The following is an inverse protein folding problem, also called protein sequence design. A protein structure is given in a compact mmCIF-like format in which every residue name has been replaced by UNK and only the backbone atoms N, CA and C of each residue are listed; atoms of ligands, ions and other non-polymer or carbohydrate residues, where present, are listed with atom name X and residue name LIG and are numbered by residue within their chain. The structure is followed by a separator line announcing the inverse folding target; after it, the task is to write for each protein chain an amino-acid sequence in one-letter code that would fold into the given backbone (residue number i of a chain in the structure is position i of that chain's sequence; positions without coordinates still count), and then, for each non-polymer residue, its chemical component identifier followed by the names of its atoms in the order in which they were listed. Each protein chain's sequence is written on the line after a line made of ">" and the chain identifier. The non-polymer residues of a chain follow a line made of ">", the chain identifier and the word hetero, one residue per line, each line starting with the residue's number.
data_IF_554440270209
#
_entry.id   IF_554440270209
#
_cell.length_a   1.000
_cell.length_b   1.000
_cell.length_c   1.000
_cell.angle_alpha   90.00
_cell.angle_beta   90.00
_cell.angle_gamma   90.00
#
_symmetry.space_group_name_H-M   'P 1'
#
loop_
_entity.id
_entity.type
_entity.pdbx_description
1 polymer ?
#
# COMPACT_ATOMS: atom_id res chain seq x y z
N UNK A 1 10.60 -2.74 16.45
CA UNK A 1 9.42 -2.12 15.39
C UNK A 1 9.63 -0.87 15.46
N UNK A 2 9.89 0.09 14.69
CA UNK A 2 9.61 1.54 14.79
C UNK A 2 8.55 1.70 14.13
N UNK A 3 7.59 3.01 14.97
CA UNK A 3 6.81 3.98 14.14
C UNK A 3 6.40 5.00 13.78
N UNK A 4 5.49 5.42 13.16
CA UNK A 4 5.64 7.07 12.70
C UNK A 4 4.45 7.29 12.80
N UNK A 5 3.98 8.47 13.85
CA UNK A 5 2.59 9.02 13.25
C UNK A 5 2.87 9.83 12.15
N UNK A 6 1.42 10.09 11.45
CA UNK A 6 1.27 10.85 10.32
C UNK A 6 0.66 11.87 11.33
N UNK A 7 1.45 12.93 11.65
CA UNK A 7 1.03 14.08 12.53
C UNK A 7 0.26 15.01 11.38
N UNK A 8 -1.33 14.70 11.98
CA UNK A 8 -2.13 15.43 12.05
C UNK A 8 -2.51 16.42 13.27
N UNK A 9 -2.08 17.67 13.39
CA UNK A 9 -2.21 17.76 15.10
C UNK A 9 -3.75 17.96 15.07
N UNK A 10 -4.32 17.38 15.98
CA UNK A 10 -5.86 17.65 16.71
C UNK A 10 -5.63 18.92 17.27
N UNK A 11 -6.46 19.92 17.23
CA UNK A 11 -6.91 20.83 18.01
C UNK A 11 -7.30 20.87 18.86
N UNK A 12 -6.44 21.62 19.98
CA UNK A 12 -7.03 21.23 21.70
C UNK A 12 -8.83 21.88 21.86
N UNK A 13 -9.40 20.99 21.92
CA UNK A 13 -10.79 21.14 21.83
C UNK A 13 -12.03 20.54 20.99
N UNK A 14 -11.52 19.42 19.80
CA UNK A 14 -12.22 18.73 19.25
C UNK A 14 -12.68 17.32 20.42
N UNK A 15 -13.65 17.04 20.80
CA UNK A 15 -14.44 15.48 21.02
C UNK A 15 -14.90 15.22 20.10
N UNK A 16 -13.66 14.86 18.86
CA UNK A 16 -13.65 14.36 17.94
C UNK A 16 -14.60 12.55 17.77
N UNK A 17 -16.26 12.91 17.57
CA UNK A 17 -16.81 12.09 17.53
C UNK A 17 -16.51 10.49 15.73
N UNK A 18 -15.44 10.02 16.40
CA UNK A 18 -15.04 9.19 15.33
C UNK A 18 -16.47 8.29 14.82
N UNK A 19 -16.50 9.00 13.47
CA UNK A 19 -17.51 9.03 12.26
C UNK A 19 -17.23 7.26 11.98
N UNK A 20 -17.94 6.36 12.17
CA UNK A 20 -17.95 5.28 11.64
C UNK A 20 -17.99 5.09 10.22
N UNK A 21 -17.04 4.34 9.90
CA UNK A 21 -16.81 4.66 7.97
C UNK A 21 -17.21 2.92 7.89
N UNK A 22 -18.56 3.26 6.44
CA UNK A 22 -18.41 1.78 5.35
C UNK A 22 -17.87 1.81 4.46
N UNK A 23 -17.09 0.87 4.56
CA UNK A 23 -15.92 -0.02 3.72
C UNK A 23 -16.96 -0.81 2.60
N UNK A 24 -16.73 -1.00 1.20
CA UNK A 24 -17.02 -1.85 0.49
C UNK A 24 -16.21 -3.00 0.88
N UNK A 25 -16.71 -4.21 0.63
CA UNK A 25 -15.07 -5.59 0.06
C UNK A 25 -15.18 -6.12 -1.12
N UNK A 26 -14.00 -6.01 -1.37
CA UNK A 26 -14.18 -6.38 -3.01
C UNK A 26 -13.24 -7.99 -3.05
N UNK A 27 -13.28 -9.12 -2.68
CA UNK A 27 -12.17 -10.08 -2.94
C UNK A 27 -11.10 -9.79 -3.73
N UNK A 28 -10.30 -10.43 -3.69
CA UNK A 28 -8.99 -10.47 -4.55
C UNK A 28 -8.43 -8.71 -5.08
N UNK A 29 -9.06 -7.99 -4.67
CA UNK A 29 -9.35 -6.70 -5.50
C UNK A 29 -8.83 -5.30 -4.66
N UNK A 30 -9.67 -5.62 -3.84
CA UNK A 30 -9.88 -3.89 -2.42
C UNK A 30 -10.48 -3.77 -1.31
N UNK A 31 -10.28 -2.87 -0.55
CA UNK A 31 -11.31 -2.57 0.25
C UNK A 31 -11.53 -0.99 -0.05
N UNK A 32 -12.86 -0.14 0.09
CA UNK A 32 -12.92 0.95 -0.63
C UNK A 32 -14.35 1.58 0.07
N UNK A 33 -14.14 2.76 0.30
CA UNK A 33 -15.29 3.72 0.48
C UNK A 33 -15.39 4.53 -0.44
N UNK A 34 -16.33 5.69 -0.27
CA UNK A 34 -16.39 7.27 -1.18
C UNK A 34 -15.01 8.57 -1.17
N UNK A 35 -14.14 7.59 -0.24
CA UNK A 35 -12.94 8.81 0.06
C UNK A 35 -11.49 7.87 -0.07
N UNK A 36 -11.49 6.96 -0.14
CA UNK A 36 -10.77 6.07 -0.23
C UNK A 36 -10.71 4.87 -0.94
N UNK A 37 -9.41 4.18 -1.52
CA UNK A 37 -9.54 3.10 -2.51
C UNK A 37 -8.17 2.32 -1.85
N UNK A 38 -7.94 1.04 -0.75
CA UNK A 38 -6.85 0.41 -1.02
C UNK A 38 -6.81 -0.55 -1.67
N UNK A 39 -6.31 -0.87 -2.90
CA UNK A 39 -6.17 -1.61 -4.46
C UNK A 39 -5.39 -2.71 -3.66
N UNK A 40 -5.38 -3.78 -3.99
CA UNK A 40 -4.36 -5.02 -3.80
C UNK A 40 -2.98 -4.79 -4.89
N UNK A 41 -1.91 -4.92 -4.47
CA UNK A 41 -0.84 -4.91 -5.18
C UNK A 41 -0.52 -2.64 -5.74
N UNK A 42 -1.54 -2.18 -4.85
CA UNK A 42 -0.97 -0.69 -4.89
C UNK A 42 0.23 -0.51 -4.25
N UNK A 43 1.13 0.70 -4.86
CA UNK A 43 2.43 0.94 -3.62
C UNK A 43 2.61 1.45 -2.81
N UNK A 44 2.92 1.57 -1.98
CA UNK A 44 3.34 2.11 -0.43
C UNK A 44 3.21 3.70 -0.64
N UNK A 45 4.10 4.49 -1.16
CA UNK A 45 3.87 6.06 -1.68
C UNK A 45 2.35 5.96 -2.04
N UNK A 46 1.83 5.49 -2.94
CA UNK A 46 0.17 5.77 -3.11
C UNK A 46 -0.75 5.94 -2.16
N UNK A 47 -0.95 4.83 -1.35
CA UNK A 47 -1.25 4.64 -0.14
C UNK A 47 -1.12 5.70 1.18
N UNK A 48 0.36 6.50 1.09
CA UNK A 48 0.90 7.40 2.16
C UNK A 48 -0.13 8.64 1.21
N UNK A 49 -0.17 8.71 -0.09
CA UNK A 49 -0.65 9.94 -0.20
C UNK A 49 -2.24 9.80 -0.41
N UNK A 50 -3.06 8.44 -0.52
CA UNK A 50 -4.65 8.12 -0.84
C UNK A 50 -4.77 8.98 0.71
N UNK A 51 -4.05 8.23 1.82
CA UNK A 51 -4.01 9.12 3.05
C UNK A 51 -3.95 9.98 3.36
N UNK A 52 -3.15 10.86 2.85
CA UNK A 52 -2.53 12.01 3.01
C UNK A 52 -3.68 13.32 2.85
N UNK A 53 -3.91 12.95 1.15
CA UNK A 53 -5.17 13.44 0.84
C UNK A 53 -6.64 13.26 1.49
N UNK A 54 -6.64 12.60 2.20
CA UNK A 54 -8.25 12.45 2.71
C UNK A 54 -7.39 12.28 4.69
N UNK A 55 -6.71 13.13 4.97
CA UNK A 55 -6.12 13.00 6.30
C UNK A 55 -7.46 13.54 6.99
N UNK A 56 -8.45 14.87 6.27
CA UNK A 56 -9.59 14.96 7.65
C UNK A 56 -10.86 14.13 7.91
N UNK A 57 -10.63 12.82 7.17
CA UNK A 57 -11.20 11.70 7.69
C UNK A 57 -10.69 10.85 8.39
N UNK A 58 -9.66 10.09 7.36
CA UNK A 58 -8.93 9.05 8.17
C UNK A 58 -7.29 9.20 9.03
N UNK A 59 -8.06 9.40 10.28
CA UNK A 59 -7.06 9.85 11.25
C UNK A 59 -6.16 8.77 11.99
N UNK A 60 -5.43 9.17 12.74
CA UNK A 60 -4.37 8.05 13.64
C UNK A 60 -4.25 6.94 12.87
N UNK A 61 -2.89 7.51 12.10
CA UNK A 61 -2.64 6.95 11.13
C UNK A 61 -0.82 6.37 11.81
N UNK A 62 -0.42 4.93 11.77
CA UNK A 62 0.72 4.37 12.21
C UNK A 62 1.77 3.97 11.07
N UNK A 63 2.59 4.28 10.42
CA UNK A 63 3.21 3.54 9.91
C UNK A 63 4.25 2.69 10.69
N UNK A 64 4.53 1.31 10.48
CA UNK A 64 5.25 0.44 10.62
C UNK A 64 6.45 -0.20 10.09
N UNK A 65 7.63 -0.51 10.40
CA UNK A 65 8.99 -1.39 10.02
C UNK A 65 10.21 -2.32 10.13
N UNK A 66 10.75 -3.07 10.12
CA UNK A 66 11.64 -3.54 10.71
C UNK A 66 12.95 -3.18 10.50
N UNK A 67 13.67 -2.04 11.02
CA UNK A 67 15.32 -1.58 11.50
C UNK A 67 15.85 -2.39 11.52
N UNK A 68 15.49 -3.67 12.06
CA UNK A 68 16.81 -4.91 12.50
C UNK A 68 16.52 -6.03 11.03
N UNK A 69 15.07 -6.36 10.69
CA UNK A 69 14.90 -7.32 9.47
C UNK A 69 13.87 -6.31 8.07
N UNK A 70 14.57 -5.08 7.69
CA UNK A 70 13.91 -4.18 6.76
C UNK A 70 13.39 -5.01 5.38
N UNK A 71 13.97 -5.94 4.83
CA UNK A 71 13.66 -6.72 3.80
C UNK A 71 13.08 -8.22 3.74
N UNK A 72 12.70 -8.65 5.06
CA UNK A 72 12.23 -9.91 5.72
C UNK A 72 10.58 -9.90 5.82
N UNK A 73 10.60 -8.46 6.78
CA UNK A 73 9.26 -8.24 7.60
C UNK A 73 8.51 -7.36 6.64
N UNK A 74 7.02 -7.50 6.40
CA UNK A 74 6.39 -6.70 6.03
C UNK A 74 6.67 -5.11 6.82
N UNK A 75 6.01 -4.25 5.72
CA UNK A 75 5.83 -3.09 6.27
C UNK A 75 4.04 -2.26 6.51
N UNK A 76 3.76 -1.90 7.35
CA UNK A 76 2.50 -2.29 7.88
C UNK A 76 2.22 -0.26 7.99
N UNK A 77 0.84 0.00 7.32
CA UNK A 77 0.02 0.95 7.46
C UNK A 77 -1.35 1.00 8.33
N UNK A 78 -0.88 1.21 9.64
CA UNK A 78 -2.57 1.07 10.79
C UNK A 78 -3.44 1.66 10.73
N UNK A 79 -4.25 1.89 10.44
CA UNK A 79 -5.85 3.02 10.51
C UNK A 79 -6.44 2.78 11.87
N UNK A 80 -6.18 3.05 13.31
CA UNK A 80 -6.30 3.13 14.35
C UNK A 80 -7.54 3.22 14.64
N UNK A 81 -8.47 4.21 14.41
CA UNK A 81 -9.67 4.56 13.99
C UNK A 81 -10.83 3.68 13.36
N UNK A 82 -10.17 3.08 12.46
CA UNK A 82 -10.91 2.37 11.52
C UNK A 82 -10.89 0.86 11.80
N UNK A 83 -9.86 0.69 12.21
CA UNK A 83 -9.50 -1.45 12.46
C UNK A 83 -9.21 -1.69 11.22
N UNK A 84 -8.34 -1.08 10.58
CA UNK A 84 -8.02 -1.46 9.46
C UNK A 84 -6.21 -1.27 9.45
N UNK A 85 -5.33 -2.32 9.01
CA UNK A 85 -3.78 -2.59 8.65
C UNK A 85 -3.59 -2.63 7.52
N UNK A 86 -2.81 -2.17 6.54
CA UNK A 86 -2.07 -2.83 5.23
C UNK A 86 -1.06 -3.40 5.10
N UNK A 87 -0.83 -4.19 4.82
CA UNK A 87 0.64 -4.79 4.62
C UNK A 87 0.98 -4.88 3.47
N UNK A 88 2.56 -4.39 3.65
CA UNK A 88 3.34 -4.28 2.14
C UNK A 88 4.40 -5.06 1.90
N UNK A 89 4.27 -5.84 0.84
CA UNK A 89 5.24 -6.35 0.72
C UNK A 89 7.05 -5.72 0.41
N UNK A 90 7.81 -6.13 2.01
CA UNK A 90 8.68 -5.50 2.28
C UNK A 90 10.12 -5.36 1.49
N UNK A 91 9.94 -5.92 0.22
CA UNK A 91 10.75 -6.04 -1.03
C UNK A 91 10.02 -4.80 -2.28
N UNK A 92 9.21 -5.11 -2.86
CA UNK A 92 8.63 -4.60 -3.65
C UNK A 92 7.29 -3.44 -3.20
N UNK A 93 7.53 -3.52 -2.17
CA UNK A 93 6.65 -2.41 -1.34
C UNK A 93 5.34 -1.94 -2.06
N UNK A 94 4.10 -3.21 -2.17
CA UNK A 94 3.22 -3.72 -2.67
C UNK A 94 2.21 -3.96 -1.80
N UNK A 95 1.01 -3.56 -1.65
CA UNK A 95 -0.12 -3.65 -0.59
C UNK A 95 -0.67 -5.46 -1.06
N UNK A 96 -0.31 -5.76 0.06
CA UNK A 96 -0.38 -7.77 -0.31
C UNK A 96 -1.35 -8.19 0.37
N UNK A 97 -1.71 -7.82 1.64
CA UNK A 97 -2.75 -7.88 2.49
C UNK A 97 -3.84 -6.87 2.88
N UNK A 98 -4.95 -6.42 3.22
CA UNK A 98 -5.20 -5.92 3.44
C UNK A 98 -6.07 -6.57 4.87
N UNK A 99 -6.28 -5.96 6.09
CA UNK A 99 -6.61 -6.80 7.57
C UNK A 99 -7.25 -5.89 8.07
N UNK A 100 -8.37 -6.43 8.45
CA UNK A 100 -9.56 -5.54 9.30
C UNK A 100 -9.03 -6.72 10.82
N UNK A 101 -8.39 -5.50 11.49
CA UNK A 101 -8.04 -6.28 12.78
C UNK A 101 -9.09 -5.58 13.90
N UNK A 102 -10.15 -4.98 13.93
CA UNK A 102 -11.36 -4.63 15.25
C UNK A 102 -12.32 -4.06 13.54
N UNK A 103 -13.37 -4.53 14.58
CA UNK A 103 -14.78 -4.71 13.76
C UNK A 103 -16.11 -3.79 14.39
N UNK A 104 -14.98 -3.48 15.86
CA UNK A 104 -15.87 -2.08 16.21
C UNK A 104 -16.23 -1.24 16.15
N UNK A 105 -15.33 -0.89 15.22
CA UNK A 105 -15.22 1.01 15.05
C UNK A 105 -14.92 1.01 13.10
N UNK A 106 -15.67 0.10 12.67
CA UNK A 106 -16.07 -0.18 11.14
C UNK A 106 -17.14 -0.90 10.68
N UNK A 107 -17.87 -0.39 9.87
CA UNK A 107 -19.05 -1.34 8.84
C UNK A 107 -18.46 -1.63 7.12
N UNK A 108 -19.08 -3.07 7.23
CA UNK A 108 -18.50 -3.75 6.23
C UNK A 108 -19.47 -3.79 5.25
N UNK A 109 -20.06 -4.02 4.35
CA UNK A 109 -20.52 -4.41 2.58
C UNK A 109 -19.88 -5.03 2.12
N UNK A 110 -20.62 -5.97 1.46
CA UNK A 110 -20.57 -6.59 0.51
C UNK A 110 -21.58 -7.39 -0.71
N UNK A 111 -21.29 -6.42 -1.62
CA UNK A 111 -22.88 -5.96 -3.02
C UNK A 111 -23.38 -4.70 -2.09
N UNK A 112 -24.77 -5.26 -2.57
CA UNK A 112 -26.01 -4.39 -1.32
C UNK A 112 -26.01 -4.48 0.12
N UNK A 113 -25.12 -5.55 0.60
CA UNK A 113 -25.64 -6.28 2.05
C UNK A 113 -24.02 -5.48 2.96
N UNK A 114 -24.72 -4.84 3.81
CA UNK A 114 -23.88 -4.36 5.35
C UNK A 114 -24.05 -5.96 5.79
N UNK A 115 -22.92 -6.22 6.45
CA UNK A 115 -22.53 -7.64 6.79
C UNK A 115 -22.34 -7.90 8.14
N UNK A 116 -21.50 -6.35 8.71
CA UNK A 116 -20.93 -6.25 10.55
C UNK A 116 -20.83 -4.67 9.71
N UNK A 117 -21.44 -4.94 11.33
CA UNK A 117 -21.39 -3.36 12.12
C UNK A 117 -20.96 -3.15 12.95
N UNK A 118 -20.75 -1.92 14.25
CA UNK A 118 -20.40 -1.87 15.56
C UNK A 118 -21.38 -1.94 16.20
N UNK A 119 -21.50 -3.52 17.26
CA UNK A 119 -22.27 -3.60 18.28
C UNK A 119 -23.20 -4.94 17.07
N UNK A 120 -23.23 -4.81 15.88
CA UNK A 120 -23.66 -6.27 15.32
C UNK A 120 -22.64 -6.84 14.38
N UNK A 121 -21.68 -7.14 15.13
CA UNK A 121 -20.29 -8.03 14.42
C UNK A 121 -21.37 -9.54 13.46
N UNK A 122 -20.71 -9.66 12.38
CA UNK A 122 -21.30 -10.30 11.73
C UNK A 122 -20.32 -11.93 12.58
N UNK A 123 -21.38 -12.99 12.05
CA UNK A 123 -21.11 -14.23 12.62
C UNK A 123 -21.09 -15.08 11.53
N UNK A 124 -20.88 -16.28 11.61
CA UNK A 124 -20.63 -17.49 11.06
C UNK A 124 -21.61 -17.81 10.00
N UNK A 125 -22.46 -17.87 10.52
CA UNK A 125 -24.20 -17.84 9.34
C UNK A 125 -24.48 -16.58 8.35
N UNK A 126 -23.79 -15.44 9.21
CA UNK A 126 -24.43 -13.72 8.32
C UNK A 126 -23.24 -14.05 7.36
N UNK A 127 -21.75 -14.68 7.65
CA UNK A 127 -20.53 -14.75 6.21
C UNK A 127 -21.20 -15.28 5.71
N UNK A 128 -21.49 -16.78 5.86
CA UNK A 128 -22.29 -18.21 5.07
C UNK A 128 -23.12 -17.67 4.45
N UNK A 129 -23.98 -16.83 4.87
CA UNK A 129 -25.35 -16.37 4.33
C UNK A 129 -25.05 -14.99 2.98
N UNK A 130 -24.02 -14.69 3.04
CA UNK A 130 -23.48 -13.15 2.08
C UNK A 130 -22.51 -13.71 1.36
N UNK A 131 -21.51 -14.57 1.55
CA UNK A 131 -20.30 -15.48 0.71
C UNK A 131 -20.65 -16.32 -0.30
N UNK A 132 -21.89 -17.13 0.14
CA UNK A 132 -22.11 -18.69 0.39
C UNK A 132 -21.18 -19.70 0.98
N UNK A 133 -21.21 -20.54 0.21
CA UNK A 133 -20.59 -22.11 0.56
C UNK A 133 -18.94 -21.77 0.48
N UNK A 134 -18.27 -22.48 1.76
CA UNK A 134 -16.63 -22.49 1.61
C UNK A 134 -16.26 -24.01 1.86
N UNK A 135 -14.67 -23.78 1.72
CA UNK A 135 -14.06 -25.29 1.72
C UNK A 135 -14.22 -25.18 3.79
N UNK A 136 -13.43 -26.29 3.89
CA UNK A 136 -13.71 -26.51 5.26
C UNK A 136 -12.61 -25.73 5.98
N UNK A 137 -13.39 -25.19 7.18
CA UNK A 137 -12.69 -24.53 7.81
C UNK A 137 -10.94 -24.91 8.96
N UNK A 138 -10.01 -23.95 8.71
CA UNK A 138 -9.16 -24.47 9.06
C UNK A 138 -8.62 -23.55 10.54
N UNK A 139 -8.66 -24.39 11.64
CA UNK A 139 -8.37 -24.45 12.80
C UNK A 139 -7.11 -23.78 13.22
N UNK A 140 -6.52 -22.70 13.61
CA UNK A 140 -5.62 -21.85 14.57
C UNK A 140 -5.34 -22.05 15.74
N UNK A 141 -4.66 -23.46 16.41
CA UNK A 141 -4.70 -23.89 17.97
C UNK A 141 -4.19 -22.71 18.08
N UNK A 142 -2.59 -21.75 17.56
CA UNK A 142 -1.82 -21.07 18.42
C UNK A 142 -2.70 -19.22 19.14
N UNK A 143 -3.51 -19.41 17.81
CA UNK A 143 -4.40 -18.07 17.96
C UNK A 143 -6.08 -18.43 18.31
N UNK A 144 -6.09 -19.51 18.63
CA UNK A 144 -7.70 -19.97 18.85
C UNK A 144 -8.65 -19.42 18.02
N UNK A 145 -8.31 -19.37 16.91
CA UNK A 145 -9.07 -19.01 16.24
C UNK A 145 -9.72 -19.84 15.08
N UNK A 146 -10.54 -19.61 14.24
CA UNK A 146 -11.42 -20.61 13.35
C UNK A 146 -11.25 -19.83 12.02
N UNK A 147 -10.52 -20.56 10.97
CA UNK A 147 -10.33 -19.37 9.69
C UNK A 147 -11.57 -20.26 9.02
N UNK A 148 -12.02 -19.29 8.19
CA UNK A 148 -12.62 -19.45 6.68
C UNK A 148 -12.32 -18.74 5.89
N UNK A 149 -12.09 -19.42 4.51
CA UNK A 149 -11.38 -19.21 3.56
C UNK A 149 -12.34 -18.95 1.92
N UNK A 150 -12.15 -17.77 1.49
CA UNK A 150 -12.99 -17.83 -0.10
C UNK A 150 -11.99 -17.33 -0.77
N UNK A 151 -11.70 -17.30 -2.18
CA UNK A 151 -11.24 -16.61 -2.76
C UNK A 151 -10.87 -15.15 -2.69
N UNK A 152 -10.02 -14.30 -2.02
CA UNK A 152 -9.73 -13.55 -2.17
C UNK A 152 -9.69 -12.72 -0.67
N UNK A 153 -10.59 -13.48 0.11
CA UNK A 153 -11.06 -13.23 2.11
C UNK A 153 -11.08 -14.28 2.56
N UNK A 154 -11.22 -14.00 3.90
CA UNK A 154 -10.95 -14.94 4.85
C UNK A 154 -11.68 -14.11 5.55
N UNK A 155 -12.03 -15.13 6.81
CA UNK A 155 -13.01 -14.43 8.16
C UNK A 155 -12.24 -15.36 9.45
N UNK A 156 -12.22 -14.60 10.60
CA UNK A 156 -11.57 -15.43 11.85
C UNK A 156 -12.46 -15.49 12.43
N UNK A 157 -13.33 -16.10 13.62
CA UNK A 157 -13.93 -16.39 14.92
C UNK A 157 -13.06 -16.90 15.85
N UNK A 158 -13.19 -16.23 16.89
CA UNK A 158 -12.58 -16.88 18.42
C UNK A 158 -13.65 -17.96 18.64
N UNK A 159 -12.45 -19.14 19.28
CA UNK A 159 -13.25 -20.42 19.40
C UNK A 159 -13.79 -20.38 20.94
N UNK A 160 -13.52 -19.37 21.78
CA UNK A 160 -13.86 -19.46 23.00
C UNK A 160 -13.27 -20.48 23.78
N UNK A 161 -13.47 -20.33 25.30
CA UNK A 161 -12.77 -21.96 26.21
C UNK A 161 -12.79 -23.10 25.74
N UNK A 162 -14.09 -23.41 24.47
CA UNK A 162 -14.66 -24.54 24.03
C UNK A 162 -13.65 -25.21 22.79
N UNK A 163 -12.22 -24.60 22.65
CA UNK A 163 -11.43 -25.06 21.76
C UNK A 163 -11.31 -26.94 21.08
N UNK A 164 -11.52 -27.80 22.39
CA UNK A 164 -11.68 -29.16 21.89
C UNK A 164 -13.25 -29.17 21.26
N UNK A 165 -14.15 -28.68 21.48
CA UNK A 165 -15.41 -29.30 20.41
C UNK A 165 -14.93 -28.52 19.18
N UNK A 166 -14.49 -27.48 18.87
CA UNK A 166 -14.43 -27.00 17.71
C UNK A 166 -13.78 -27.55 17.35
N UNK A 167 -12.31 -28.17 17.71
CA UNK A 167 -11.56 -29.40 16.97
C UNK A 167 -11.57 -30.16 16.91
N UNK A 168 -12.41 -31.26 17.08
CA UNK A 168 -13.52 -31.94 16.99
C UNK A 168 -14.31 -32.46 16.34
N UNK A 169 -14.99 -31.30 15.81
CA UNK A 169 -16.13 -31.37 14.98
C UNK A 169 -15.38 -30.88 13.86
N UNK A 170 -14.40 -30.14 13.48
CA UNK A 170 -13.36 -30.20 12.08
C UNK A 170 -12.25 -31.16 11.39
N UNK A 171 -11.72 -31.75 12.63
CA UNK A 171 -11.12 -33.01 12.49
C UNK A 171 -10.94 -33.75 10.95
N UNK A 172 -12.43 -33.85 10.75
CA UNK A 172 -12.71 -34.86 9.54
C UNK A 172 -13.44 -34.07 8.39
N UNK A 173 -12.79 -32.80 8.27
CA UNK A 173 -13.73 -32.18 7.30
C UNK A 173 -15.35 -32.08 6.79
N UNK A 174 -16.22 -33.26 7.53
CA UNK A 174 -17.79 -33.22 6.87
C UNK A 174 -18.46 -32.79 8.64
N UNK A 175 -17.89 -31.95 9.47
CA UNK A 175 -18.99 -31.35 10.23
C UNK A 175 -19.18 -30.21 9.77
N UNK A 176 -20.34 -29.77 10.29
CA UNK A 176 -21.21 -28.62 10.53
C UNK A 176 -20.29 -27.65 11.73
N UNK A 177 -20.33 -26.77 11.92
CA UNK A 177 -19.41 -25.94 13.08
C UNK A 177 -21.15 -25.79 13.97
N UNK A 178 -20.83 -26.51 14.58
CA UNK A 178 -21.95 -26.36 16.37
C UNK A 178 -21.29 -25.64 17.25
N UNK A 179 -21.28 -24.48 17.23
CA UNK A 179 -21.39 -23.76 18.38
C UNK A 179 -22.98 -23.74 19.25
N UNK A 180 -22.70 -24.28 20.70
CA UNK A 180 -23.75 -23.66 21.70
C UNK A 180 -24.26 -22.86 21.01
N UNK A 181 -25.86 -22.93 21.20
CA UNK A 181 -26.53 -22.06 20.52
C UNK A 181 -26.90 -20.86 21.39
N UNK A 182 -25.95 -20.43 22.46
CA UNK A 182 -26.23 -19.29 23.64
C UNK A 182 -25.59 -18.19 22.59
N UNK A 183 -24.79 -17.98 21.62
CA UNK A 183 -23.58 -17.56 21.37
C UNK A 183 -22.78 -17.79 20.12
N UNK A 184 -23.02 -17.51 19.09
CA UNK A 184 -22.29 -17.83 17.76
C UNK A 184 -20.83 -16.83 18.12
N UNK A 185 -19.90 -17.13 17.76
CA UNK A 185 -18.81 -16.25 18.41
C UNK A 185 -18.82 -15.14 17.12
N UNK A 186 -18.30 -13.75 17.40
CA UNK A 186 -18.43 -12.76 16.63
C UNK A 186 -17.08 -12.70 15.72
N UNK A 187 -16.96 -12.36 14.57
CA UNK A 187 -16.00 -12.10 13.56
C UNK A 187 -15.12 -11.19 14.45
N UNK A 188 -13.73 -11.63 14.13
CA UNK A 188 -12.28 -10.94 14.86
C UNK A 188 -11.92 -10.17 14.11
N UNK A 189 -11.72 -10.82 13.00
CA UNK A 189 -10.80 -10.07 11.78
C UNK A 189 -11.49 -11.51 11.25
N UNK A 190 -10.99 -10.29 9.53
CA UNK A 190 -11.09 -10.70 8.45
C UNK A 190 -9.75 -10.36 7.64
N UNK A 191 -9.74 -10.59 6.43
CA UNK A 191 -8.25 -10.42 5.62
C UNK A 191 -8.88 -10.57 4.14
N UNK A 192 -8.40 -9.41 2.94
CA UNK A 192 -8.93 -9.46 1.59
C UNK A 192 -7.19 -9.46 1.39
N UNK A 193 -6.89 -10.78 0.06
CA UNK A 193 -5.69 -11.48 -0.07
C UNK A 193 -5.83 -11.33 -1.71
N UNK A 194 -5.07 -11.66 -2.78
CA UNK A 194 -4.86 -12.34 -3.85
C UNK A 194 -4.74 -13.98 -3.50
N UNK A 195 -5.77 -14.71 -4.28
CA UNK A 195 -5.69 -16.05 -4.47
C UNK A 195 -6.54 -17.15 -3.26
N UNK A 196 -6.50 -17.96 -3.13
CA UNK A 196 -6.97 -19.14 -2.47
C UNK A 196 -6.54 -18.75 -0.88
N UNK A 197 -5.57 -18.55 -0.14
CA UNK A 197 -5.56 -18.67 1.14
C UNK A 197 -4.37 -17.17 1.32
N UNK A 198 -4.48 -16.39 2.43
CA UNK A 198 -3.77 -15.72 2.85
C UNK A 198 -2.51 -15.78 3.62
N UNK A 199 -2.39 -16.99 3.23
CA UNK A 199 -1.05 -17.47 3.79
C UNK A 199 -0.33 -17.53 2.50
N UNK A 200 -0.61 -18.02 1.37
CA UNK A 200 0.34 -17.44 0.32
C UNK A 200 0.43 -16.67 -0.43
N UNK A 201 1.85 -16.32 -0.32
CA UNK A 201 2.61 -15.29 -0.52
C UNK A 201 2.54 -14.81 -1.84
N UNK A 202 1.12 -14.07 -2.51
CA UNK A 202 1.75 -13.71 -3.69
C UNK A 202 1.43 -12.44 -3.77
N UNK A 203 2.48 -11.85 -4.17
CA UNK A 203 2.83 -10.57 -4.12
C UNK A 203 1.50 -9.72 -5.88
N UNK A 204 0.60 -9.22 -5.35
CA UNK A 204 -0.20 -8.83 -6.38
C UNK A 204 0.66 -8.00 -8.02
N UNK A 205 -0.05 -8.09 -8.79
CA UNK A 205 0.38 -6.93 -9.43
C UNK A 205 0.26 -5.79 -9.56
N UNK A 206 0.92 -4.57 -10.16
CA UNK A 206 0.57 -3.31 -9.68
C UNK A 206 -0.79 -3.06 -10.75
N UNK A 207 -2.12 -2.22 -10.04
CA UNK A 207 -3.35 -2.84 -11.21
C UNK A 207 -3.17 -1.22 -11.70
N UNK A 208 -3.72 -1.38 -13.18
CA UNK A 208 -3.87 -0.98 -14.24
C UNK A 208 -4.21 0.70 -13.79
N UNK A 209 -5.13 0.88 -12.59
CA UNK A 209 -5.95 1.69 -12.63
C UNK A 209 -4.55 3.11 -11.47
N UNK A 210 -3.43 2.48 -10.82
CA UNK A 210 -2.83 2.75 -10.43
C UNK A 210 -2.04 3.56 -10.89
N UNK A 211 -1.59 3.24 -12.27
CA UNK A 211 -0.73 4.21 -13.11
C UNK A 211 -0.77 5.49 -13.53
N UNK A 212 -1.68 6.26 -14.21
CA UNK A 212 -2.30 7.27 -13.71
C UNK A 212 -1.40 8.54 -14.12
N UNK A 213 0.02 8.42 -15.18
CA UNK A 213 0.78 9.69 -15.61
C UNK A 213 2.13 8.55 -14.50
N UNK A 214 2.08 8.12 -13.85
CA UNK A 214 3.01 7.91 -12.60
C UNK A 214 3.75 6.34 -13.47
N UNK A 215 5.39 6.70 -13.36
CA UNK A 215 6.05 5.75 -14.20
C UNK A 215 6.58 5.16 -12.50
N UNK A 216 6.31 3.33 -13.05
CA UNK A 216 6.63 1.95 -12.08
C UNK A 216 7.88 1.91 -12.29
N UNK A 217 8.76 1.89 -11.54
CA UNK A 217 10.18 1.14 -11.77
C UNK A 217 9.78 -0.71 -11.62
N UNK A 218 10.78 -1.42 -12.75
CA UNK A 218 10.55 -3.37 -12.25
C UNK A 218 11.73 -2.92 -12.00
N UNK A 219 12.91 -2.98 -12.47
CA UNK A 219 14.73 -2.83 -12.51
C UNK A 219 15.29 -2.00 -12.67
N UNK A 220 16.61 -1.61 -12.31
CA UNK A 220 17.28 -0.54 -11.96
C UNK A 220 18.51 -1.38 -11.92
N UNK A 221 19.52 -1.30 -13.02
CA UNK A 221 20.79 -1.80 -13.82
C UNK A 221 21.91 -0.63 -13.66
N UNK A 222 23.17 -0.80 -12.82
CA UNK A 222 24.17 -0.29 -13.09
C UNK A 222 24.90 -0.36 -13.71
N UNK A 223 25.32 0.28 -14.41
CA UNK A 223 26.10 0.52 -15.71
C UNK A 223 27.63 0.99 -15.51
N UNK A 224 28.72 -0.23 -15.88
CA UNK A 224 29.65 0.31 -15.65
C UNK A 224 30.72 0.05 -16.71
N UNK A 225 32.00 0.99 -17.28
CA UNK A 225 32.78 1.25 -17.77
C UNK A 225 33.83 -0.21 -17.60
N UNK A 226 34.12 -1.06 -18.84
CA UNK A 226 34.88 -2.22 -18.91
C UNK A 226 36.56 -2.03 -17.96
N UNK A 227 36.78 -1.06 -18.36
CA UNK A 227 38.37 -0.75 -18.36
C UNK A 227 38.29 -0.73 -17.28
N UNK A 228 37.98 0.14 -16.36
CA UNK A 228 38.13 1.08 -14.59
C UNK A 228 37.09 0.47 -13.79
N UNK A 229 35.61 -1.01 -14.27
CA UNK A 229 34.59 -0.59 -13.37
C UNK A 229 34.01 0.23 -12.77
N UNK A 230 34.17 1.94 -13.36
CA UNK A 230 33.64 2.76 -12.96
C UNK A 230 32.15 2.70 -13.54
N UNK A 231 30.99 3.27 -12.65
CA UNK A 231 30.06 3.70 -12.57
C UNK A 231 30.03 4.99 -13.51
N UNK A 232 29.24 4.65 -14.61
CA UNK A 232 28.76 5.82 -15.31
C UNK A 232 27.34 6.16 -16.01
N UNK A 233 26.96 5.56 -15.39
CA UNK A 233 25.76 5.37 -15.61
C UNK A 233 24.47 4.25 -15.21
N UNK A 234 23.13 4.19 -14.89
CA UNK A 234 21.91 3.78 -14.78
C UNK A 234 21.06 3.36 -16.00
N UNK A 235 20.51 2.23 -15.93
CA UNK A 235 19.47 1.57 -17.16
C UNK A 235 18.59 1.46 -16.18
N UNK A 236 17.02 2.34 -16.52
CA UNK A 236 16.04 2.00 -15.62
C UNK A 236 15.23 0.98 -16.83
N UNK A 237 14.83 0.22 -16.26
CA UNK A 237 13.19 -0.32 -16.42
C UNK A 237 12.04 -0.30 -16.13
N UNK A 238 11.53 0.60 -16.64
CA UNK A 238 9.59 0.96 -15.66
C UNK A 238 8.71 0.55 -17.01
N UNK A 239 7.36 0.64 -16.24
CA UNK A 239 6.42 0.63 -17.47
C UNK A 239 5.40 1.99 -16.80
N UNK A 240 4.68 2.64 -17.73
CA UNK A 240 4.41 3.88 -18.02
C UNK A 240 3.13 3.85 -18.83
N UNK A 241 2.02 4.43 -18.56
CA UNK A 241 1.03 4.63 -19.68
C UNK A 241 1.62 5.21 -20.57
N UNK A 242 1.06 4.45 -21.96
CA UNK A 242 1.90 5.62 -23.13
C UNK A 242 0.29 4.92 -24.10
N UNK A 243 0.55 5.83 -25.44
CA UNK A 243 -0.76 5.57 -26.29
C UNK A 243 -0.28 4.18 -27.27
N UNK A 244 -1.05 3.34 -26.86
CA UNK A 244 -0.87 2.27 -27.60
C UNK A 244 -0.49 2.29 -28.92
N UNK A 245 0.74 1.09 -29.75
CA UNK A 245 1.10 1.29 -30.44
C UNK A 245 0.13 1.38 -31.88
N UNK A 246 0.11 2.15 -32.44
CA UNK A 246 -0.85 1.77 -33.85
C UNK A 246 -1.25 0.86 -34.48
N UNK A 247 -2.39 1.04 -33.70
CA UNK A 247 -3.10 -0.83 -34.21
C UNK A 247 -4.78 -0.70 -34.39
N UNK A 248 -5.41 0.14 -32.92
CA UNK A 248 -6.87 0.48 -33.47
C UNK A 248 -7.02 1.83 -33.42
N UNK A 249 -7.41 2.58 -34.47
CA UNK A 249 -7.42 4.56 -34.78
C UNK A 249 -9.05 4.49 -34.20
N UNK A 250 -9.68 3.80 -33.35
CA UNK A 250 -11.11 3.84 -32.31
C UNK A 250 -11.33 4.35 -31.13
N UNK A 251 -9.95 3.96 -30.68
CA UNK A 251 -9.86 4.55 -29.08
C UNK A 251 -8.79 4.70 -28.59
N UNK A 252 -8.64 6.35 -27.45
CA UNK A 252 -7.67 6.62 -27.10
C UNK A 252 -7.34 5.98 -26.32
N UNK A 253 -7.29 5.29 -25.96
CA UNK A 253 -6.83 4.23 -25.21
C UNK A 253 -5.10 4.25 -24.34
N UNK A 254 -5.30 4.57 -23.32
CA UNK A 254 -3.08 4.43 -22.54
C UNK A 254 -3.53 2.97 -22.50
N UNK A 255 -2.08 2.55 -22.71
CA UNK A 255 -2.03 1.01 -22.75
C UNK A 255 -0.77 1.07 -21.55
N UNK A 256 -0.30 0.33 -20.74
CA UNK A 256 0.90 0.08 -19.78
C UNK A 256 1.77 -0.35 -20.79
N UNK A 257 3.11 0.22 -21.46
CA UNK A 257 3.68 -0.30 -22.05
C UNK A 257 5.09 -0.11 -21.14
N UNK A 258 6.03 -1.15 -21.41
CA UNK A 258 7.80 -1.42 -20.97
C UNK A 258 8.24 -0.61 -21.17
N UNK A 259 9.40 0.57 -20.67
CA UNK A 259 10.45 1.64 -21.27
C UNK A 259 11.79 1.19 -20.93
N UNK A 260 12.63 1.18 -21.09
CA UNK A 260 14.04 0.91 -21.40
C UNK A 260 14.99 1.93 -21.69
N UNK A 261 15.00 2.71 -20.63
CA UNK A 261 16.14 4.41 -20.63
C UNK A 261 17.43 4.30 -19.53
N UNK A 262 18.10 5.07 -20.57
CA UNK A 262 20.10 5.16 -19.41
C UNK A 262 19.65 6.88 -19.49
N UNK A 263 20.57 6.72 -17.73
CA UNK A 263 20.56 8.23 -17.81
C UNK A 263 22.06 7.63 -16.97
N UNK A 264 23.09 8.75 -17.67
CA UNK A 264 24.42 8.45 -17.13
C UNK A 264 24.99 9.71 -16.46
N UNK A 265 25.77 9.88 -15.94
CA UNK A 265 26.73 11.01 -15.16
C UNK A 265 26.97 11.59 -16.26
N UNK A 266 26.58 13.01 -15.92
CA UNK A 266 26.68 14.13 -16.55
C UNK A 266 25.81 14.40 -17.83
N UNK A 267 24.16 13.89 -17.63
CA UNK A 267 23.46 14.05 -18.34
C UNK A 267 22.66 15.55 -17.79
N UNK A 268 22.27 16.10 -19.28
CA UNK A 268 21.63 17.52 -18.68
C UNK A 268 19.92 17.35 -18.11
N UNK A 269 19.60 18.03 -17.46
CA UNK A 269 18.36 17.94 -16.82
C UNK A 269 17.16 17.60 -17.54
N UNK A 270 17.09 18.56 -19.21
CA UNK A 270 16.53 18.21 -19.81
C UNK A 270 16.35 16.62 -20.50
N UNK A 271 17.50 16.26 -20.67
CA UNK A 271 18.06 14.23 -20.96
C UNK A 271 17.28 13.61 -20.15
N UNK A 272 17.33 13.82 -19.02
CA UNK A 272 16.69 13.06 -17.46
C UNK A 272 15.25 12.79 -17.22
N UNK A 273 15.06 14.79 -17.76
CA UNK A 273 13.66 14.91 -17.29
C UNK A 273 12.69 14.08 -18.84
N UNK A 274 13.76 13.79 -19.90
CA UNK A 274 12.81 13.32 -21.49
C UNK A 274 13.35 11.57 -20.76
N UNK A 275 14.10 11.87 -20.49
CA UNK A 275 14.26 10.04 -20.26
C UNK A 275 12.87 9.76 -19.37
N UNK A 276 13.19 10.06 -18.36
CA UNK A 276 12.13 9.36 -16.74
C UNK A 276 10.67 10.16 -16.68
N UNK A 277 10.42 11.00 -17.40
CA UNK A 277 9.19 11.81 -17.28
C UNK A 277 9.54 13.12 -15.83
N UNK A 278 8.60 13.73 -16.08
CA UNK A 278 8.97 14.72 -14.84
C UNK A 278 8.80 13.90 -13.26
N UNK A 279 9.69 14.66 -12.69
CA UNK A 279 10.19 14.12 -10.96
C UNK A 279 8.87 14.50 -10.27
N UNK A 280 8.99 13.49 -9.06
CA UNK A 280 7.59 14.01 -8.25
C UNK A 280 7.55 14.94 -7.47
N UNK A 281 8.93 15.30 -6.99
CA UNK A 281 9.10 16.61 -6.21
C UNK A 281 11.01 17.43 -7.09
N UNK A 282 10.73 18.39 -6.96
CA UNK A 282 12.14 19.31 -6.89
C UNK A 282 12.59 20.07 -5.66
N UNK A 283 13.60 19.23 -5.17
CA UNK A 283 14.25 20.40 -3.94
C UNK A 283 15.36 21.31 -4.25
N UNK A 284 15.82 21.95 -4.13
CA UNK A 284 16.36 23.41 -4.41
C UNK A 284 17.45 22.75 -2.97
N UNK A 285 18.51 23.00 -3.05
CA UNK A 285 19.84 22.86 -2.40
C UNK A 285 19.75 24.55 -1.66
N UNK A 286 18.93 24.42 -0.01
CA UNK A 286 19.33 25.01 0.64
C UNK A 286 20.03 25.94 0.56
N UNK A 287 20.73 27.09 0.23
CA UNK A 287 21.71 28.17 0.49
C UNK A 287 21.94 28.17 1.94
N UNK A 288 22.65 27.26 2.53
CA UNK A 288 23.08 27.75 3.78
C UNK A 288 24.78 28.87 3.65
N UNK A 289 23.83 29.86 3.45
CA UNK A 289 24.49 31.07 4.55
C UNK A 289 24.39 32.62 3.47
N UNK A 290 23.68 33.02 4.59
CA UNK A 290 23.26 34.24 4.40
C UNK A 290 24.58 35.43 3.66
N UNK A 291 24.72 35.43 2.68
CA UNK A 291 26.08 36.10 2.20
C UNK A 291 25.59 37.63 2.15
N UNK A 292 26.06 37.77 3.80
CA UNK A 292 26.37 39.53 4.09
C UNK A 292 27.92 39.54 4.31
N UNK A 293 28.45 40.35 3.90
CA UNK A 293 29.64 40.82 3.50
C UNK A 293 30.69 39.56 2.39
N UNK A 294 30.49 40.26 1.06
CA UNK A 294 31.08 40.02 0.09
C UNK A 294 31.33 41.36 -0.10
N UNK A 295 32.55 42.29 -0.05
CA UNK A 295 32.90 43.39 -0.16
C UNK A 295 33.18 43.43 -1.69
N UNK A 296 32.78 44.77 -2.12
CA UNK A 296 32.37 45.29 -3.67
C UNK A 296 33.96 45.46 -4.11
N UNK A 297 34.58 44.95 -4.26
CA UNK A 297 35.76 45.00 -4.86
C UNK A 297 36.55 43.43 -5.97
N UNK A 298 35.57 42.42 -5.83
CA UNK A 298 35.68 41.77 -6.34
C UNK A 298 34.41 41.19 -7.61
N UNK A 299 34.50 41.73 -9.00
CA UNK A 299 33.79 41.87 -9.75
C UNK A 299 33.64 41.59 -11.15
N UNK A 300 34.72 40.10 -10.78
CA UNK A 300 35.47 39.37 -12.11
C UNK A 300 35.60 37.85 -11.92
N UNK A 301 34.79 37.33 -11.66
CA UNK A 301 34.42 35.76 -12.34
C UNK A 301 33.45 35.19 -11.53
N UNK A 302 32.70 34.51 -12.51
CA UNK A 302 31.26 33.51 -12.81
C UNK A 302 29.86 33.74 -12.10
N UNK A 303 29.57 35.33 -12.95
CA UNK A 303 28.49 35.12 -12.90
C UNK A 303 27.27 34.28 -13.65
N UNK A 304 28.18 32.88 -14.55
CA UNK A 304 27.28 31.63 -14.68
C UNK A 304 27.23 30.59 -14.19
N UNK A 305 27.48 30.68 -12.77
CA UNK A 305 27.47 29.65 -11.78
C UNK A 305 26.56 29.65 -11.03
N UNK A 306 25.42 30.54 -11.05
CA UNK A 306 24.17 31.06 -10.52
C UNK A 306 23.07 30.63 -10.55
N UNK A 307 23.22 29.06 -11.03
CA UNK A 307 22.70 28.16 -11.10
C UNK A 307 21.88 27.32 -9.70
N UNK A 308 21.00 27.34 -8.99
CA UNK A 308 20.79 26.91 -7.78
C UNK A 308 20.65 25.79 -8.28
N UNK A 309 21.58 24.81 -7.66
CA UNK A 309 21.84 22.90 -7.36
C UNK A 309 20.57 22.78 -6.85
N UNK A 310 20.05 22.13 -7.27
CA UNK A 310 18.58 21.11 -7.70
C UNK A 310 19.07 19.82 -7.54
N UNK A 311 17.64 18.63 -7.14
CA UNK A 311 17.77 17.61 -6.90
C UNK A 311 16.58 17.19 -7.75
N UNK A 312 16.05 16.22 -8.44
CA UNK A 312 14.90 16.12 -8.88
C UNK A 312 14.66 14.28 -8.10
N UNK A 313 13.66 14.26 -7.11
CA UNK A 313 12.89 13.13 -6.42
C UNK A 313 12.37 12.38 -7.57
N UNK A 314 12.32 11.19 -7.99
CA UNK A 314 11.68 10.44 -8.70
C UNK A 314 10.89 8.80 -7.69
N UNK A 315 10.21 9.24 -6.90
CA UNK A 315 9.71 8.80 -5.48
C UNK A 315 9.36 7.39 -6.20
N UNK A 316 8.16 7.51 -7.03
CA UNK A 316 7.47 6.38 -7.68
C UNK A 316 8.38 5.54 -8.24
N UNK A 317 9.52 5.56 -8.71
CA UNK A 317 10.46 4.70 -9.35
C UNK A 317 11.28 4.43 -7.94
N UNK A 318 11.23 4.53 -6.57
CA UNK A 318 12.17 4.63 -5.92
C UNK A 318 13.64 5.22 -5.70
N UNK A 319 14.13 6.12 -6.67
CA UNK A 319 15.37 7.06 -6.66
C UNK A 319 14.67 8.28 -5.76
N UNK A 320 15.62 8.63 -5.14
CA UNK A 320 15.74 9.68 -4.04
C UNK A 320 17.21 10.41 -4.19
N UNK A 321 17.40 11.75 -4.94
CA UNK A 321 18.18 12.52 -5.30
C UNK A 321 19.00 11.95 -6.53
N UNK A 322 18.32 12.73 -7.83
CA UNK A 322 19.15 12.71 -8.87
C UNK A 322 19.58 13.97 -8.93
N UNK A 323 21.64 14.20 -9.49
CA UNK A 323 21.75 15.15 -9.45
C UNK A 323 21.71 15.55 -10.66
N UNK A 324 21.00 16.93 -10.88
CA UNK A 324 20.89 18.09 -12.10
C UNK A 324 21.56 18.87 -11.80
#
# INVERSE_FOLDING_TARGET
>A
MESFRFASPSLPGEMSTVSIQEFEVLPETSLRNEQVEFLLGMQLNQAITCLTNNARTMKNIELSYSKKEPLSRDITITLKNDGIRLHFDPRKQRLRLIEIYDLQNISLRYGTTVFSKPGEEANYNKVESTFGATHPGVYDDKQKLFMLSWRGVAFWFATGQDSSTVQAAYSHGLGSLQFPTASLPPLTRMTIFKGDNPKDFIVPQIPPQTYCGVNYLQTLEVIRRDEDNLITGVKFVFNAEALAPMGNRSSSELAICKFEKIVSFGDTQESVTSALGAPSKIFYKSDERMLIQRNAGDRSENLNDNRPDFFFNYFSMGVYKTLC
#
